data_IF_409742243193
#
_entry.id   IF_409742243193
#
_cell.length_a   1.000
_cell.length_b   1.000
_cell.length_c   1.000
_cell.angle_alpha   90.00
_cell.angle_beta   90.00
_cell.angle_gamma   90.00
#
_symmetry.space_group_name_H-M   'P 1'
#
loop_
_entity.id
_entity.type
_entity.pdbx_description
1 polymer ?
#
# COMPACT_ATOMS: atom_id res chain seq x y z
N UNK A 1 7.55 16.06 7.74
CA UNK A 1 8.01 15.09 7.52
C UNK A 1 8.74 15.28 6.31
N UNK A 2 9.14 14.41 5.55
CA UNK A 2 9.72 14.56 3.61
C UNK A 2 9.07 13.41 3.06
N UNK A 3 8.91 14.00 1.65
CA UNK A 3 8.01 13.43 1.29
C UNK A 3 8.61 11.57 1.02
N UNK A 4 10.32 11.65 1.08
CA UNK A 4 10.35 9.86 1.20
C UNK A 4 10.30 9.28 2.63
N UNK A 5 10.05 10.01 3.65
CA UNK A 5 9.94 9.78 4.96
C UNK A 5 8.41 8.94 4.82
N UNK A 6 7.38 9.76 4.05
CA UNK A 6 5.93 9.77 4.10
C UNK A 6 5.90 8.07 3.52
N UNK A 7 6.89 8.03 2.04
CA UNK A 7 6.65 6.78 1.84
C UNK A 7 6.92 5.62 2.48
N UNK A 8 8.56 5.85 2.80
CA UNK A 8 8.76 4.73 3.65
C UNK A 8 7.86 4.27 4.90
N UNK A 9 6.94 4.95 5.59
CA UNK A 9 5.62 4.80 6.28
C UNK A 9 4.74 3.94 5.76
N UNK A 10 4.01 4.41 4.58
CA UNK A 10 3.24 3.83 3.68
C UNK A 10 3.97 2.37 3.12
N UNK A 11 5.29 2.54 2.78
CA UNK A 11 6.07 0.75 2.83
C UNK A 11 5.99 -0.15 4.06
N UNK A 12 5.98 0.82 5.43
CA UNK A 12 6.14 -0.33 6.53
C UNK A 12 4.76 -0.30 7.04
N UNK A 13 3.80 0.50 6.77
CA UNK A 13 2.26 0.11 7.10
C UNK A 13 2.22 -1.50 6.39
N UNK A 14 2.15 -1.02 4.69
CA UNK A 14 2.26 -2.53 4.07
C UNK A 14 2.37 -3.62 4.07
N UNK A 15 3.85 -3.71 4.68
CA UNK A 15 4.70 -4.98 5.29
C UNK A 15 4.09 -5.24 6.93
N UNK A 16 3.39 -4.47 7.53
CA UNK A 16 2.77 -4.55 8.72
C UNK A 16 1.65 -5.24 8.80
N UNK A 17 0.10 -5.00 7.50
CA UNK A 17 -0.38 -5.30 7.18
C UNK A 17 -0.20 -6.72 6.84
N UNK A 18 0.94 -6.85 5.68
CA UNK A 18 0.84 -8.47 5.02
C UNK A 18 0.99 -9.47 6.19
N UNK A 19 2.11 -8.97 7.22
CA UNK A 19 2.70 -9.83 7.86
C UNK A 19 1.51 -10.48 8.79
N UNK A 20 0.55 -8.92 9.88
CA UNK A 20 -0.78 -9.58 10.33
C UNK A 20 -1.59 -10.45 9.63
N UNK A 21 -1.85 -10.33 8.07
CA UNK A 21 -2.40 -11.54 7.35
C UNK A 21 -1.61 -12.90 7.39
N UNK A 22 -0.27 -12.85 6.91
CA UNK A 22 0.63 -13.99 7.44
C UNK A 22 -0.19 -14.53 8.63
N UNK A 23 -0.13 -14.44 9.93
CA UNK A 23 -0.24 -14.75 11.28
C UNK A 23 -1.50 -15.29 10.68
N UNK A 24 -2.61 -15.14 10.22
CA UNK A 24 -4.05 -16.04 9.95
C UNK A 24 -4.56 -15.01 11.12
N UNK A 25 -5.47 -16.30 11.80
CA UNK A 25 -6.47 -15.49 13.06
C UNK A 25 -5.68 -14.84 13.97
N UNK A 26 -4.36 -15.04 13.92
CA UNK A 26 -3.47 -14.74 15.35
C UNK A 26 -3.61 -13.32 15.19
N UNK A 27 -3.14 -12.46 13.90
CA UNK A 27 -2.97 -11.45 13.23
C UNK A 27 -3.90 -10.47 13.63
N UNK A 28 -5.37 -10.90 14.05
CA UNK A 28 -6.42 -9.99 14.26
C UNK A 28 -6.92 -9.08 13.45
N UNK A 29 -7.18 -9.68 12.08
CA UNK A 29 -7.52 -9.07 10.53
C UNK A 29 -8.44 -10.16 10.17
N UNK A 30 -9.50 -9.78 9.37
CA UNK A 30 -10.66 -10.29 8.76
C UNK A 30 -10.08 -11.03 7.92
N UNK A 31 -8.71 -10.33 6.99
CA UNK A 31 -8.42 -11.48 5.61
C UNK A 31 -7.47 -12.54 6.61
N UNK A 32 -6.79 -12.38 7.53
CA UNK A 32 -5.96 -13.25 7.93
C UNK A 32 -7.04 -14.41 8.77
N UNK A 33 -8.08 -14.27 9.69
CA UNK A 33 -9.17 -15.15 9.86
C UNK A 33 -9.84 -15.93 8.82
N UNK A 34 -10.05 -14.61 7.57
CA UNK A 34 -10.38 -15.80 6.40
C UNK A 34 -9.62 -16.67 5.55
N UNK A 35 -8.04 -16.26 5.55
CA UNK A 35 -7.30 -17.01 5.09
C UNK A 35 -7.09 -18.90 5.91
N UNK A 36 -7.12 -18.58 7.02
CA UNK A 36 -7.26 -19.80 7.86
C UNK A 36 -8.53 -20.52 7.64
N UNK A 37 -10.05 -19.89 7.37
CA UNK A 37 -10.81 -20.63 7.17
C UNK A 37 -11.00 -21.55 6.05
N UNK A 38 -9.90 -20.69 5.17
CA UNK A 38 -10.07 -21.67 3.73
C UNK A 38 -9.38 -23.10 3.75
N UNK A 39 -8.74 -23.34 4.92
CA UNK A 39 -7.86 -24.53 4.83
C UNK A 39 -6.46 -25.05 3.95
N UNK A 40 -5.73 -23.34 3.37
CA UNK A 40 -5.32 -23.86 2.33
C UNK A 40 -3.81 -24.53 2.95
N UNK A 41 -3.19 -25.25 1.87
CA UNK A 41 -1.61 -25.19 2.11
C UNK A 41 -0.54 -24.06 2.08
N UNK A 42 0.61 -24.54 3.27
CA UNK A 42 1.18 -23.30 3.61
C UNK A 42 1.81 -22.50 2.88
N UNK A 43 1.75 -23.47 1.21
CA UNK A 43 2.79 -22.90 0.24
C UNK A 43 1.16 -22.35 -0.79
N UNK A 44 0.44 -22.36 -0.62
CA UNK A 44 -0.74 -21.94 -1.53
C UNK A 44 -0.94 -20.57 -0.45
N UNK A 45 -1.37 -20.52 1.16
CA UNK A 45 -1.81 -19.48 1.46
C UNK A 45 -0.83 -18.42 1.70
N UNK A 46 0.77 -18.58 1.63
CA UNK A 46 1.81 -17.46 1.00
C UNK A 46 1.76 -16.79 -0.36
N UNK A 47 1.75 -17.75 -1.09
CA UNK A 47 0.84 -17.43 -2.80
C UNK A 47 0.21 -16.39 -2.97
N UNK A 48 -1.08 -16.76 -1.86
CA UNK A 48 -2.66 -15.88 -1.68
C UNK A 48 -2.24 -14.02 -0.96
N UNK A 49 -0.82 -14.60 -0.06
CA UNK A 49 -0.76 -13.29 0.87
C UNK A 49 0.03 -12.62 -0.06
N UNK A 50 0.87 -13.22 -1.11
CA UNK A 50 1.90 -12.28 -1.94
C UNK A 50 0.68 -11.51 -3.18
N UNK A 51 -0.24 -12.66 -3.20
CA UNK A 51 -1.60 -11.53 -4.28
C UNK A 51 -1.94 -10.76 -3.43
N UNK A 52 -2.13 -10.52 -2.75
CA UNK A 52 -2.86 -9.34 -1.45
C UNK A 52 -2.16 -8.46 -1.62
N UNK A 53 -0.21 -8.66 -0.98
CA UNK A 53 0.07 -7.75 -1.15
C UNK A 53 0.50 -7.07 -2.65
N UNK A 54 -0.02 -7.61 -3.59
CA UNK A 54 0.87 -6.92 -4.90
C UNK A 54 -0.47 -6.47 -5.40
N UNK A 55 -1.85 -6.87 -4.86
CA UNK A 55 -3.12 -5.43 -5.17
C UNK A 55 -3.30 -4.49 -4.00
N UNK A 56 -2.22 -4.39 -2.74
CA UNK A 56 -2.06 -3.12 -1.97
C UNK A 56 -1.23 -2.15 -2.60
N UNK A 57 -0.21 -2.78 -3.16
CA UNK A 57 0.85 -1.95 -3.72
C UNK A 57 0.25 -1.40 -5.16
N UNK A 58 -0.54 -2.17 -6.10
CA UNK A 58 -0.85 -1.51 -6.95
C UNK A 58 -2.07 -0.48 -6.85
N UNK A 59 -3.06 -1.20 -6.43
CA UNK A 59 -3.72 0.13 -5.84
C UNK A 59 -3.20 1.44 -4.97
N UNK A 60 -2.57 1.35 -3.97
CA UNK A 60 -1.67 2.61 -3.57
C UNK A 60 -1.17 3.60 -4.79
N UNK A 61 0.24 2.57 -5.38
CA UNK A 61 0.15 3.51 -6.43
C UNK A 61 -0.54 4.23 -7.23
N UNK A 62 -1.18 3.77 -7.93
CA UNK A 62 -2.47 4.11 -8.90
C UNK A 62 -3.39 5.28 -8.12
N UNK A 63 -3.17 5.08 -6.42
CA UNK A 63 -4.00 6.08 -5.72
C UNK A 63 -2.88 7.26 -5.52
N UNK A 64 -2.16 7.38 -5.31
CA UNK A 64 -0.81 8.26 -5.41
C UNK A 64 -0.16 8.83 -6.88
N UNK A 65 -0.79 8.31 -8.12
CA UNK A 65 -0.42 9.01 -8.97
C UNK A 65 -1.58 9.68 -9.21
N UNK A 66 -3.06 9.08 -8.88
CA UNK A 66 -4.00 10.03 -8.87
C UNK A 66 -4.11 11.55 -8.00
N UNK A 67 -3.41 11.22 -7.02
CA UNK A 67 -3.18 12.57 -6.05
C UNK A 67 -1.97 13.10 -6.66
N UNK A 68 -1.10 12.86 -7.54
CA UNK A 68 0.12 13.99 -8.21
C UNK A 68 -0.28 14.33 -9.56
N UNK A 69 -1.41 13.94 -9.58
CA UNK A 69 -2.07 13.97 -11.30
C UNK A 69 -1.40 13.39 -12.56
N UNK A 70 -0.17 12.04 -12.43
CA UNK A 70 0.53 11.93 -13.19
C UNK A 70 -0.66 10.09 -14.22
N UNK A 71 -2.17 9.83 -13.28
CA UNK A 71 -3.04 9.08 -13.50
C UNK A 71 -4.32 10.18 -13.41
N UNK A 72 -5.37 9.36 -13.59
CA UNK A 72 -6.50 10.15 -13.62
C UNK A 72 -7.75 9.34 -12.51
N UNK A 73 -8.14 9.72 -11.46
CA UNK A 73 -8.93 8.42 -11.12
C UNK A 73 -10.27 8.47 -11.28
N UNK A 74 -10.83 7.45 -12.15
CA UNK A 74 -12.01 6.94 -12.59
C UNK A 74 -12.40 8.11 -13.44
N UNK A 75 -11.18 8.95 -14.36
CA UNK A 75 -11.72 9.60 -15.49
C UNK A 75 -11.22 11.04 -14.75
N UNK A 76 -11.20 11.37 -13.79
CA UNK A 76 -11.18 13.00 -13.35
C UNK A 76 -9.69 13.08 -12.89
N UNK A 77 -8.71 14.13 -13.44
CA UNK A 77 -7.26 13.94 -13.66
C UNK A 77 -7.24 15.54 -13.13
N UNK A 78 -6.85 15.58 -11.81
CA UNK A 78 -6.55 16.75 -10.98
C UNK A 78 -5.11 16.50 -10.28
N UNK A 79 -4.63 17.73 -9.87
CA UNK A 79 -2.95 17.65 -8.92
C UNK A 79 -3.68 18.26 -8.08
N UNK A 80 -3.29 17.63 -6.76
CA UNK A 80 -3.81 17.50 -5.01
C UNK A 80 -2.41 17.70 -4.64
N UNK A 81 -2.64 19.05 -3.81
CA UNK A 81 -1.54 19.75 -2.44
C UNK A 81 -1.73 18.62 -1.42
N UNK A 82 -0.89 18.02 -1.12
CA UNK A 82 -0.54 17.24 0.11
C UNK A 82 0.31 17.94 0.93
N UNK A 83 0.08 17.96 1.96
CA UNK A 83 0.97 18.45 3.35
C UNK A 83 0.53 17.80 4.37
N UNK A 84 1.84 17.87 5.05
CA UNK A 84 1.78 17.38 7.14
C UNK A 84 0.82 18.36 8.01
N UNK A 85 0.47 18.06 8.95
CA UNK A 85 0.03 18.82 9.97
C UNK A 85 1.33 19.70 10.77
N UNK A 86 2.25 20.46 9.83
CA UNK A 86 3.37 21.14 10.27
C UNK A 86 3.11 21.96 8.80
N UNK A 87 2.80 21.59 7.95
CA UNK A 87 2.16 22.13 6.98
C UNK A 87 3.65 21.88 5.55
N UNK A 88 3.82 21.04 6.12
CA UNK A 88 5.19 21.31 5.00
C UNK A 88 4.67 20.28 3.79
N UNK A 89 4.72 20.57 2.62
CA UNK A 89 4.09 19.87 1.26
C UNK A 89 4.69 18.59 0.97
N UNK A 90 4.42 17.35 0.85
CA UNK A 90 4.88 15.88 0.25
C UNK A 90 4.62 15.95 -1.13
N UNK A 91 3.65 16.29 -1.79
CA UNK A 91 3.43 16.46 -3.08
C UNK A 91 4.15 16.76 -3.99
N UNK A 92 4.28 16.11 -5.20
CA UNK A 92 5.12 16.56 -5.99
C UNK A 92 6.33 15.48 -6.99
N UNK A 93 6.50 14.53 -6.32
CA UNK A 93 7.39 13.32 -6.77
C UNK A 93 6.94 11.97 -6.00
N UNK A 94 5.65 11.62 -5.25
CA UNK A 94 5.12 10.80 -4.69
C UNK A 94 5.29 9.51 -4.95
N UNK A 95 4.91 9.58 -6.27
CA UNK A 95 4.66 8.46 -7.14
C UNK A 95 6.22 7.46 -7.33
N UNK A 96 6.56 8.16 -7.85
CA UNK A 96 8.19 8.13 -8.85
C UNK A 96 8.57 7.50 -6.87
N UNK A 97 8.80 8.55 -6.26
CA UNK A 97 9.15 7.54 -5.25
C UNK A 97 8.59 6.66 -4.43
N UNK A 98 7.12 6.59 -4.63
CA UNK A 98 6.70 4.63 -4.06
C UNK A 98 7.09 3.95 -4.92
N UNK A 99 7.44 4.24 -6.59
CA UNK A 99 7.50 3.25 -7.36
C UNK A 99 9.25 2.39 -7.38
N UNK A 100 10.12 3.46 -6.87
CA UNK A 100 11.37 2.88 -6.48
C UNK A 100 11.73 2.27 -5.37
N UNK A 101 10.70 2.73 -4.40
CA UNK A 101 10.67 2.14 -2.91
C UNK A 101 10.48 0.70 -2.47
N UNK A 102 8.44 0.39 -3.28
CA UNK A 102 8.16 -0.06 -2.96
C UNK A 102 7.27 -1.15 -4.30
N UNK A 103 7.50 -0.74 -5.45
CA UNK A 103 7.20 -1.21 -6.73
C UNK A 103 8.51 -2.45 -7.45
N UNK A 104 9.41 -1.11 -7.33
CA UNK A 104 10.84 -2.14 -7.68
C UNK A 104 11.09 -3.16 -6.47
#
# INVERSE_FOLDING_TARGET
MRSDQFVKNIKAEIESLVSLYAQGSEGKTEIGTKLDSLNLSPELNAEVVSLIEQAIKESTYNLISGLEGSASLVGTQEIYKITDESGNELSGELDVIFYEQVME
#
